data_IF_224684240057
#
_entry.id   IF_224684240057
#
_cell.length_a   1.000
_cell.length_b   1.000
_cell.length_c   1.000
_cell.angle_alpha   90.00
_cell.angle_beta   90.00
_cell.angle_gamma   90.00
#
_symmetry.space_group_name_H-M   'P 1'
#
loop_
_entity.id
_entity.type
_entity.pdbx_description
1 polymer ?
#
# COMPACT_ATOMS: atom_id res chain seq x y z
N UNK A 1 11.38 -20.46 35.83
CA UNK A 1 10.68 -18.91 35.22
C UNK A 1 11.60 -18.43 34.48
N UNK A 2 11.33 -18.86 33.48
CA UNK A 2 12.47 -18.38 32.15
C UNK A 2 11.61 -16.88 32.26
N UNK A 3 12.38 -15.79 32.21
CA UNK A 3 12.24 -14.64 31.67
C UNK A 3 12.69 -14.20 30.35
N UNK A 4 11.83 -14.66 29.18
CA UNK A 4 12.14 -13.89 27.90
C UNK A 4 12.21 -12.66 28.49
N UNK A 5 14.02 -12.68 27.79
CA UNK A 5 14.23 -10.82 27.71
C UNK A 5 13.13 -10.09 26.49
N UNK A 6 13.70 -9.02 27.34
CA UNK A 6 13.12 -7.91 26.31
C UNK A 6 13.66 -8.13 24.71
N UNK A 7 13.49 -7.87 23.65
CA UNK A 7 14.09 -8.26 22.53
C UNK A 7 15.02 -7.35 22.38
N UNK A 8 16.44 -7.71 22.17
CA UNK A 8 17.57 -6.85 21.78
C UNK A 8 16.84 -5.91 20.68
N UNK A 9 17.64 -4.38 20.74
CA UNK A 9 17.90 -3.07 20.53
C UNK A 9 18.33 -4.06 18.99
N UNK A 10 17.01 -3.91 18.11
CA UNK A 10 17.16 -3.71 16.22
C UNK A 10 16.48 -5.84 15.96
N UNK A 11 16.18 -6.07 17.43
CA UNK A 11 15.72 -7.49 16.36
C UNK A 11 14.13 -7.64 16.54
N UNK A 12 13.36 -7.69 15.28
CA UNK A 12 12.56 -8.00 14.81
C UNK A 12 11.58 -9.08 15.38
N UNK A 13 11.08 -8.89 16.35
CA UNK A 13 10.01 -9.96 17.07
C UNK A 13 8.93 -10.80 16.06
N UNK A 14 8.85 -11.92 16.34
CA UNK A 14 7.64 -12.72 15.23
C UNK A 14 6.66 -13.05 15.73
N UNK A 15 5.39 -12.90 15.86
CA UNK A 15 4.25 -13.04 16.60
C UNK A 15 3.41 -13.95 15.78
N UNK A 16 2.56 -14.81 16.00
CA UNK A 16 1.50 -15.82 15.50
C UNK A 16 1.93 -16.80 14.71
N UNK A 17 3.06 -16.91 14.32
CA UNK A 17 4.14 -18.16 13.54
C UNK A 17 4.45 -19.33 14.16
N UNK A 18 3.52 -20.71 14.18
CA UNK A 18 4.12 -22.24 14.57
C UNK A 18 5.11 -22.71 13.56
N UNK A 19 6.90 -22.87 14.48
CA UNK A 19 7.39 -23.37 13.69
C UNK A 19 7.58 -24.70 13.80
N UNK A 20 8.52 -25.40 12.64
CA UNK A 20 8.76 -26.72 12.21
C UNK A 20 10.42 -26.63 12.83
N UNK A 21 10.56 -27.31 14.05
CA UNK A 21 11.81 -27.33 14.61
C UNK A 21 12.79 -26.25 15.15
N UNK A 22 12.29 -25.39 15.54
CA UNK A 22 13.28 -24.51 15.47
C UNK A 22 14.70 -23.96 16.02
N UNK A 23 15.76 -24.44 15.55
CA UNK A 23 16.86 -24.47 15.62
C UNK A 23 17.40 -23.13 15.98
N UNK A 24 18.83 -22.67 16.74
CA UNK A 24 19.33 -21.45 16.64
C UNK A 24 20.21 -21.68 15.15
N UNK A 25 20.82 -20.71 13.94
CA UNK A 25 21.32 -20.29 13.01
C UNK A 25 20.91 -21.23 11.77
N UNK A 26 19.52 -22.13 12.07
CA UNK A 26 18.70 -22.65 10.86
C UNK A 26 17.66 -21.22 10.15
N UNK A 27 17.38 -22.17 9.20
CA UNK A 27 16.72 -21.23 8.35
C UNK A 27 15.04 -21.44 9.35
N UNK A 28 14.25 -20.13 9.30
CA UNK A 28 12.72 -19.93 9.95
C UNK A 28 11.95 -20.90 8.97
N UNK A 29 11.32 -22.25 9.34
CA UNK A 29 10.09 -23.04 8.74
C UNK A 29 9.10 -22.83 9.35
N UNK A 30 7.78 -22.48 8.81
CA UNK A 30 6.61 -22.59 9.52
C UNK A 30 6.07 -23.93 9.31
N UNK A 31 4.89 -24.44 10.14
CA UNK A 31 4.48 -25.58 9.68
C UNK A 31 3.23 -25.73 9.21
N UNK A 32 2.90 -24.15 8.32
CA UNK A 32 1.80 -23.77 7.48
C UNK A 32 2.29 -23.00 6.18
N UNK A 33 2.20 -23.66 5.40
CA UNK A 33 2.48 -22.52 4.08
C UNK A 33 2.13 -21.25 3.79
N UNK A 34 0.98 -20.76 4.01
CA UNK A 34 0.43 -19.53 3.93
C UNK A 34 1.16 -18.51 4.64
N UNK A 35 1.35 -19.21 5.90
CA UNK A 35 2.02 -18.32 7.08
C UNK A 35 3.47 -18.49 6.50
N UNK A 36 3.90 -18.85 6.00
CA UNK A 36 5.53 -18.66 5.26
C UNK A 36 5.75 -18.03 4.55
N UNK A 37 4.66 -18.30 3.48
CA UNK A 37 4.26 -17.16 2.11
C UNK A 37 4.39 -15.59 2.68
N UNK A 38 3.75 -15.74 3.45
CA UNK A 38 3.73 -14.08 4.19
C UNK A 38 4.58 -13.93 4.75
N UNK A 39 5.29 -14.74 5.76
CA UNK A 39 6.77 -14.03 6.58
C UNK A 39 7.78 -14.09 5.39
N UNK A 40 8.12 -14.46 4.57
CA UNK A 40 8.91 -14.70 2.83
C UNK A 40 8.69 -13.35 2.50
N UNK A 41 7.54 -12.96 1.96
CA UNK A 41 7.23 -12.14 1.17
C UNK A 41 7.31 -10.81 2.19
N UNK A 42 6.91 -10.44 3.18
CA UNK A 42 7.30 -9.74 4.68
C UNK A 42 8.67 -9.15 4.46
N UNK A 43 9.58 -10.41 4.94
CA UNK A 43 11.08 -10.41 5.57
C UNK A 43 11.84 -9.94 3.88
N UNK A 44 11.18 -10.74 2.70
CA UNK A 44 12.07 -9.97 1.60
C UNK A 44 11.76 -8.43 1.21
N UNK A 45 10.87 -7.80 1.21
CA UNK A 45 10.89 -6.43 1.29
C UNK A 45 11.25 -5.33 2.48
N UNK A 46 11.94 -6.17 4.00
CA UNK A 46 12.28 -5.51 5.15
C UNK A 46 13.64 -6.16 4.09
N UNK A 47 13.93 -6.77 4.22
CA UNK A 47 15.24 -6.91 3.62
C UNK A 47 16.07 -6.09 2.28
N UNK A 48 14.58 -5.99 1.42
CA UNK A 48 15.13 -5.00 0.00
C UNK A 48 15.20 -3.47 0.49
N UNK A 49 14.34 -2.94 1.34
CA UNK A 49 14.44 -1.80 1.27
C UNK A 49 15.21 -1.56 3.01
N UNK A 50 15.72 -2.31 3.16
CA UNK A 50 17.39 -2.48 4.59
C UNK A 50 16.15 -1.55 5.45
N UNK A 51 15.21 -2.15 5.71
CA UNK A 51 14.32 -1.63 6.97
C UNK A 51 14.18 -2.80 7.98
N UNK A 52 14.55 -3.95 8.15
CA UNK A 52 14.18 -5.40 8.69
C UNK A 52 14.77 -4.90 10.49
N UNK A 53 15.46 -3.97 11.05
CA UNK A 53 16.13 -2.96 11.81
C UNK A 53 15.03 -2.06 12.44
N UNK A 54 14.45 -1.73 11.74
CA UNK A 54 13.27 -0.89 12.09
C UNK A 54 12.41 -1.15 12.56
N UNK A 55 11.92 -2.52 12.66
CA UNK A 55 10.78 -2.88 12.80
C UNK A 55 10.95 -3.59 14.07
N UNK A 56 9.95 -3.33 15.48
CA UNK A 56 10.14 -3.92 16.71
C UNK A 56 9.35 -4.93 16.75
N UNK A 57 8.27 -5.23 16.10
CA UNK A 57 7.52 -6.68 15.94
C UNK A 57 6.58 -7.03 14.46
N UNK A 58 6.52 -8.07 14.21
CA UNK A 58 5.36 -8.74 13.38
C UNK A 58 4.71 -9.49 13.90
N UNK A 59 3.05 -9.27 13.80
CA UNK A 59 1.72 -9.88 14.11
C UNK A 59 1.28 -11.13 13.20
N UNK A 60 2.08 -12.37 12.81
CA UNK A 60 1.11 -13.06 12.20
C UNK A 60 -0.06 -14.26 12.63
N UNK A 61 -0.35 -13.63 13.88
CA UNK A 61 -1.31 -14.98 14.37
C UNK A 61 -3.02 -14.67 13.62
N UNK A 62 -3.21 -13.44 12.71
CA UNK A 62 -4.51 -13.61 12.09
C UNK A 62 -3.39 -13.30 10.47
N UNK A 63 -3.70 -14.26 9.43
CA UNK A 63 -3.37 -13.47 8.00
C UNK A 63 -4.62 -12.44 7.87
N UNK A 64 -5.52 -12.40 7.75
CA UNK A 64 -6.25 -11.18 7.71
C UNK A 64 -6.15 -10.32 8.32
N UNK A 65 -5.50 -10.05 9.47
CA UNK A 65 -5.10 -8.79 10.10
C UNK A 65 -3.81 -8.64 10.67
N UNK A 66 -2.79 -8.46 9.50
CA UNK A 66 -1.43 -8.57 9.60
C UNK A 66 -1.27 -7.34 10.53
N UNK A 67 0.15 -7.12 11.61
CA UNK A 67 -0.06 -6.16 12.12
C UNK A 67 1.95 -5.75 12.43
N UNK A 68 2.22 -4.58 12.11
CA UNK A 68 3.93 -4.61 12.55
C UNK A 68 4.39 -3.31 13.45
N UNK A 69 5.23 -3.36 14.53
CA UNK A 69 5.12 -2.13 15.02
C UNK A 69 6.52 -1.34 14.34
N UNK A 70 7.07 -0.04 13.52
CA UNK A 70 7.71 0.66 13.32
C UNK A 70 8.14 1.78 14.25
N UNK A 71 9.61 1.77 14.23
CA UNK A 71 10.39 2.06 15.92
C UNK A 71 9.54 2.50 16.89
N UNK A 72 8.54 1.26 17.67
CA UNK A 72 7.96 1.01 18.78
C UNK A 72 6.69 2.24 17.94
N UNK A 73 6.57 3.19 17.27
CA UNK A 73 6.32 4.42 17.12
C UNK A 73 4.70 4.71 16.12
N UNK A 74 4.87 3.73 15.75
CA UNK A 74 3.62 3.86 14.33
C UNK A 74 3.31 2.03 14.06
N UNK A 75 2.39 1.87 14.94
CA UNK A 75 1.72 0.19 13.91
C UNK A 75 0.78 0.34 12.62
N UNK A 76 1.69 -0.16 11.59
CA UNK A 76 1.24 -0.63 10.41
C UNK A 76 0.11 -1.60 10.24
N UNK A 77 -0.63 -1.13 10.09
CA UNK A 77 -2.17 -1.94 9.93
C UNK A 77 -2.29 -2.97 8.48
N UNK A 78 -1.45 -4.41 8.22
CA UNK A 78 -1.93 -4.45 6.48
C UNK A 78 -2.63 -5.14 6.29
N UNK A 79 -3.60 -5.85 7.63
CA UNK A 79 -4.82 -6.68 7.50
C UNK A 79 -4.54 -7.95 6.50
N UNK A 80 -5.22 -8.13 5.10
CA UNK A 80 -4.90 -9.41 4.65
C UNK A 80 -3.80 -9.34 4.22
N UNK A 81 -3.08 -10.99 3.72
CA UNK A 81 -1.76 -11.08 2.62
C UNK A 81 -2.05 -10.32 1.16
N UNK A 82 -2.96 -10.14 0.91
CA UNK A 82 -3.21 -9.04 -0.25
C UNK A 82 -2.16 -8.42 -1.02
N UNK A 83 -1.52 -8.40 -1.62
CA UNK A 83 -0.74 -6.84 -1.81
C UNK A 83 0.17 -6.44 -0.70
N UNK A 84 0.86 -7.26 -0.02
CA UNK A 84 1.48 -7.59 1.41
C UNK A 84 2.68 -6.19 0.81
N UNK A 85 3.52 -6.90 0.17
CA UNK A 85 4.70 -6.29 -0.61
C UNK A 85 4.40 -5.13 -0.88
N UNK A 86 3.25 -4.35 -1.79
CA UNK A 86 3.22 -3.07 -1.94
C UNK A 86 2.44 -1.94 -0.38
N UNK A 87 1.92 -2.95 0.25
CA UNK A 87 1.25 -2.43 1.43
C UNK A 87 2.45 -1.92 2.40
N UNK A 88 3.44 -2.86 2.30
CA UNK A 88 4.93 -2.65 3.09
C UNK A 88 5.59 -1.79 2.46
N UNK A 89 5.86 -1.80 1.74
CA UNK A 89 6.97 -0.40 0.52
C UNK A 89 6.35 0.93 0.68
N UNK A 90 4.66 0.72 0.79
CA UNK A 90 3.77 2.10 0.73
C UNK A 90 3.84 2.51 2.21
N UNK A 91 3.74 1.82 3.14
CA UNK A 91 3.46 2.23 4.39
C UNK A 91 5.13 2.70 4.96
N UNK A 92 6.01 2.14 4.21
CA UNK A 92 7.84 2.67 4.57
C UNK A 92 7.69 3.94 3.70
N UNK A 93 7.19 4.24 2.47
CA UNK A 93 7.26 5.77 1.74
C UNK A 93 6.61 6.74 2.55
N UNK A 94 5.71 6.42 3.10
CA UNK A 94 4.99 7.44 4.56
C UNK A 94 5.88 7.67 5.59
N UNK A 95 6.54 6.70 6.05
CA UNK A 95 7.03 6.71 7.46
C UNK A 95 8.86 7.78 7.43
N UNK A 96 9.25 7.22 6.10
CA UNK A 96 10.58 7.25 5.37
C UNK A 96 10.85 8.33 4.68
N UNK A 97 9.51 9.27 4.50
CA UNK A 97 9.09 10.19 3.34
C UNK A 97 10.14 9.80 2.14
N UNK A 98 9.40 10.91 0.79
CA UNK A 98 10.21 10.85 -0.17
C UNK A 98 9.79 12.76 -0.93
N UNK A 99 10.46 12.32 -1.95
CA UNK A 99 10.82 13.80 -2.71
C UNK A 99 9.36 13.93 -2.88
N UNK A 100 8.66 15.53 -2.64
CA UNK A 100 6.96 15.77 -3.00
C UNK A 100 6.24 15.02 -2.27
N UNK A 101 5.98 14.24 -1.20
CA UNK A 101 4.81 14.05 -0.80
C UNK A 101 5.11 13.77 0.76
N UNK A 102 3.82 14.34 0.99
CA UNK A 102 3.61 14.25 2.71
C UNK A 102 4.07 13.34 3.33
N UNK A 103 4.46 13.04 4.36
CA UNK A 103 5.57 12.12 5.62
C UNK A 103 4.86 12.54 6.94
N UNK A 104 4.79 10.97 7.68
CA UNK A 104 4.75 10.95 9.01
C UNK A 104 6.04 11.59 10.03
N UNK A 105 5.53 12.34 10.79
CA UNK A 105 7.50 12.93 10.87
C UNK A 105 8.01 11.74 11.89
N UNK A 106 9.04 12.07 12.59
CA UNK A 106 10.03 11.38 13.53
C UNK A 106 9.47 11.57 14.94
N UNK A 107 8.69 12.44 15.01
CA UNK A 107 8.47 12.46 16.70
C UNK A 107 6.98 12.22 16.46
N UNK A 108 5.90 11.83 15.35
CA UNK A 108 4.35 11.18 15.74
C UNK A 108 4.64 9.76 16.23
N UNK A 109 3.50 9.80 16.70
CA UNK A 109 3.25 8.24 17.06
C UNK A 109 1.42 7.65 16.85
N UNK A 110 0.99 6.68 16.64
CA UNK A 110 -0.07 6.14 16.01
C UNK A 110 -0.17 5.32 15.32
N UNK A 111 -1.39 4.56 14.83
CA UNK A 111 -2.13 3.90 13.38
C UNK A 111 -1.77 4.10 11.93
N UNK A 112 -1.17 3.14 11.54
CA UNK A 112 -0.94 3.54 9.74
C UNK A 112 -1.61 2.48 9.80
N UNK A 113 -3.25 2.44 8.85
CA UNK A 113 -4.01 1.80 8.01
C UNK A 113 -3.77 1.52 6.73
N UNK A 114 -3.33 0.41 6.20
CA UNK A 114 -2.67 0.38 5.48
C UNK A 114 -3.28 -1.97 4.54
N UNK A 115 -4.58 -1.66 5.37
CA UNK A 115 -5.02 -2.47 4.62
C UNK A 115 -6.07 -2.38 3.34
N UNK A 116 -6.77 -1.69 2.96
CA UNK A 116 -7.16 -0.93 1.87
C UNK A 116 -5.76 -0.18 1.07
N UNK A 117 -4.95 -0.69 1.35
CA UNK A 117 -3.83 0.35 0.26
C UNK A 117 -3.70 -0.89 -0.91
N UNK A 118 -3.66 -2.15 -0.60
CA UNK A 118 -3.49 -3.25 -1.85
C UNK A 118 -5.01 -2.43 -2.98
N UNK A 119 -5.73 -2.40 -2.88
CA UNK A 119 -7.44 -2.04 -3.66
C UNK A 119 -7.63 -0.89 -3.84
N UNK A 120 -7.12 -0.13 -3.29
CA UNK A 120 -7.88 1.27 -3.13
C UNK A 120 -6.60 2.59 -3.46
N UNK A 121 -5.24 1.90 -3.07
CA UNK A 121 -3.94 2.68 -2.84
C UNK A 121 -4.30 4.01 -2.08
N UNK A 122 -5.21 3.67 -1.25
CA UNK A 122 -4.65 4.89 0.39
C UNK A 122 -4.94 3.99 1.52
N UNK A 123 -4.01 4.85 1.90
CA UNK A 123 -3.46 4.12 3.79
C UNK A 123 -4.47 5.46 4.38
N UNK A 124 -4.56 5.12 5.55
CA UNK A 124 -5.54 5.94 6.78
C UNK A 124 -4.24 5.68 8.09
N UNK A 125 -3.90 7.13 8.20
CA UNK A 125 -3.02 7.28 9.62
C UNK A 125 -3.94 8.42 10.55
N UNK A 126 -3.89 7.41 11.80
CA UNK A 126 -4.64 8.28 12.65
C UNK A 126 -3.84 8.65 13.99
N UNK A 127 -3.15 9.64 14.67
CA UNK A 127 -2.23 9.79 15.25
C UNK A 127 -2.93 9.83 16.75
N UNK A 128 -2.33 9.13 17.62
CA UNK A 128 -1.81 9.12 18.78
C UNK A 128 -1.79 10.62 19.85
N UNK A 129 -2.61 11.05 19.56
CA UNK A 129 -2.37 12.26 20.38
C UNK A 129 -2.10 12.26 22.20
N UNK A 130 -1.40 11.81 22.64
CA UNK A 130 -1.04 11.79 24.16
C UNK A 130 -1.26 13.43 24.68
N UNK A 131 -2.14 13.26 25.28
CA UNK A 131 -3.12 14.99 25.14
C UNK A 131 -1.93 16.07 26.04
N UNK A 132 -1.21 16.75 25.09
CA UNK A 132 0.14 17.54 25.28
C UNK A 132 -0.48 18.99 24.70
N UNK A 133 -0.96 19.74 25.20
CA UNK A 133 -2.05 21.06 24.49
C UNK A 133 -0.87 21.91 23.32
N UNK A 134 -1.43 21.87 22.41
CA UNK A 134 -1.04 22.62 20.66
C UNK A 134 -2.37 22.86 19.91
N UNK A 135 -2.85 23.48 19.75
CA UNK A 135 -3.36 24.29 18.35
C UNK A 135 -2.02 24.58 17.63
N UNK A 136 -2.21 24.91 16.27
CA UNK A 136 -3.13 24.61 15.21
C UNK A 136 -2.65 23.74 13.70
N UNK A 137 -3.15 23.88 12.66
CA UNK A 137 -4.34 23.97 12.00
C UNK A 137 -4.75 22.96 11.04
N UNK A 138 -5.59 22.87 10.05
CA UNK A 138 -7.27 23.71 9.83
C UNK A 138 -8.09 23.68 9.01
N UNK A 139 -9.42 23.63 9.27
CA UNK A 139 -10.77 23.04 8.61
C UNK A 139 -12.09 23.56 8.81
N UNK A 140 -11.88 24.57 8.95
CA UNK A 140 -13.30 25.70 9.12
C UNK A 140 -13.48 25.86 7.49
N UNK A 141 -14.97 25.59 7.20
CA UNK A 141 -16.21 26.08 5.85
C UNK A 141 -17.45 25.95 7.37
N UNK A 142 -17.75 26.68 8.76
CA UNK A 142 -18.64 26.51 9.23
C UNK A 142 -20.27 27.26 8.49
N UNK A 143 -20.95 26.60 8.51
CA UNK A 143 -22.29 26.87 8.31
C UNK A 143 -22.99 28.48 8.69
N UNK A 144 -22.84 29.54 7.59
CA UNK A 144 -23.31 30.63 8.14
C UNK A 144 -25.00 30.48 8.14
N UNK A 145 -25.81 30.40 9.37
CA UNK A 145 -27.30 30.35 9.02
C UNK A 145 -28.05 31.37 9.96
N UNK A 146 -28.24 32.64 9.18
CA UNK A 146 -29.48 33.81 9.29
C UNK A 146 -30.24 33.84 8.92
N UNK A 147 -31.05 33.92 9.53
CA UNK A 147 -33.00 33.86 9.31
C UNK A 147 -33.14 35.18 9.47
N UNK A 148 -34.05 35.66 8.52
CA UNK A 148 -34.89 37.11 8.42
C UNK A 148 -36.46 36.61 8.27
N UNK A 149 -36.99 37.21 8.59
CA UNK A 149 -38.70 37.45 8.38
C UNK A 149 -38.80 38.72 8.03
N UNK A 150 -39.68 38.38 6.62
CA UNK A 150 -41.31 38.93 6.82
C UNK A 150 -41.90 39.41 5.39
N UNK A 151 -43.19 39.34 5.35
CA UNK A 151 -44.11 40.04 4.78
C UNK A 151 -44.39 40.27 3.07
N UNK A 152 -44.74 40.38 1.85
CA UNK A 152 -45.99 40.94 1.41
C UNK A 152 -45.84 40.78 -0.46
N UNK A 153 -46.14 40.20 -1.41
CA UNK A 153 -46.91 40.52 -1.98
C UNK A 153 -46.34 41.57 -3.50
N UNK A 154 -46.24 40.61 -4.94
CA UNK A 154 -46.43 41.24 -5.88
C UNK A 154 -46.59 40.57 -7.19
N UNK A 155 -47.19 40.54 -8.07
CA UNK A 155 -47.78 40.04 -9.06
C UNK A 155 -46.81 39.80 -10.30
N UNK A 156 -47.04 38.85 -11.25
CA UNK A 156 -46.76 39.49 -12.91
C UNK A 156 -45.73 38.49 -13.60
N UNK A 157 -45.64 38.05 -14.37
CA UNK A 157 -45.11 37.89 -15.31
C UNK A 157 -43.71 37.86 -16.21
N UNK A 158 -43.63 37.07 -16.96
CA UNK A 158 -42.69 37.07 -18.46
C UNK A 158 -41.26 37.27 -18.57
N UNK A 159 -40.96 35.50 -19.46
CA UNK A 159 -40.13 35.39 -20.27
C UNK A 159 -39.39 36.92 -20.62
N UNK A 160 -37.76 36.46 -20.89
CA UNK A 160 -37.43 35.57 -22.00
C UNK A 160 -35.95 35.34 -22.24
N UNK A 161 -35.74 33.75 -23.02
CA UNK A 161 -34.63 33.48 -24.22
C UNK A 161 -33.27 33.48 -23.28
N UNK A 162 -32.79 32.53 -23.57
CA UNK A 162 -30.73 31.78 -23.79
C UNK A 162 -31.10 30.24 -24.36
N UNK A 163 -31.67 29.88 -25.58
CA UNK A 163 -30.26 29.81 -26.54
C UNK A 163 -29.14 28.83 -25.76
N UNK A 164 -29.02 27.81 -26.36
CA UNK A 164 -27.94 27.06 -26.50
C UNK A 164 -27.62 25.39 -26.50
N UNK A 165 -28.73 24.75 -27.30
CA UNK A 165 -28.75 23.34 -27.68
C UNK A 165 -28.07 23.27 -29.11
N UNK A 166 -26.79 22.67 -29.03
CA UNK A 166 -25.90 22.30 -29.55
C UNK A 166 -26.56 20.87 -30.74
N UNK A 167 -26.43 20.84 -31.87
CA UNK A 167 -26.91 19.43 -32.60
C UNK A 167 -26.12 19.31 -33.27
N UNK A 168 -25.51 17.92 -33.38
CA UNK A 168 -25.09 16.87 -34.43
C UNK A 168 -26.09 15.20 -34.11
N UNK A 169 -25.95 15.22 -35.64
CA UNK A 169 -26.85 13.59 -35.90
C UNK A 169 -25.82 12.65 -35.72
N UNK A 170 -26.23 11.41 -35.66
CA UNK A 170 -26.58 10.37 -37.19
C UNK A 170 -25.25 10.62 -37.87
N UNK A 171 -25.26 9.63 -38.41
CA UNK A 171 -25.59 7.93 -38.71
C UNK A 171 -24.61 6.89 -38.26
N UNK A 172 -24.96 5.66 -39.10
CA UNK A 172 -24.36 4.92 -40.23
C UNK A 172 -23.42 3.68 -39.00
N UNK A 173 -23.77 2.20 -39.69
CA UNK A 173 -23.02 1.36 -39.26
C UNK A 173 -22.80 0.08 -40.15
N UNK A 174 -22.63 -1.27 -40.03
CA UNK A 174 -22.23 -2.14 -40.55
C UNK A 174 -21.22 -2.82 -40.82
N UNK A 175 -20.57 -3.74 -40.85
CA UNK A 175 -20.10 -5.38 -41.19
C UNK A 175 -18.88 -5.00 -42.24
N UNK A 176 -18.32 -6.49 -42.11
CA UNK A 176 -17.33 -7.21 -42.47
C UNK A 176 -15.93 -6.51 -43.33
N UNK A 177 -14.51 -7.06 -43.45
CA UNK A 177 -14.58 -8.91 -42.95
C UNK A 177 -13.50 -9.39 -43.57
N UNK A 178 -12.67 -10.70 -43.03
CA UNK A 178 -11.95 -11.46 -43.37
C UNK A 178 -10.19 -11.02 -43.55
N UNK A 179 -9.18 -11.48 -43.95
CA UNK A 179 -8.73 -12.66 -43.43
C UNK A 179 -7.62 -12.57 -42.35
N UNK A 180 -6.63 -13.90 -41.82
CA UNK A 180 -6.87 -14.93 -42.68
C UNK A 180 -5.61 -15.61 -42.35
N UNK A 181 -4.74 -15.90 -41.25
CA UNK A 181 -3.36 -17.36 -41.96
C UNK A 181 -2.98 -18.24 -40.54
N UNK A 182 -2.57 -19.19 -40.67
CA UNK A 182 -1.79 -19.67 -39.27
C UNK A 182 -1.18 -20.44 -40.32
N UNK A 183 -0.36 -21.81 -39.27
CA UNK A 183 0.65 -23.18 -39.67
C UNK A 183 1.60 -22.67 -39.10
N UNK A 184 2.72 -23.79 -38.11
CA UNK A 184 3.47 -23.59 -37.76
C UNK A 184 5.42 -23.12 -37.71
N UNK A 185 6.46 -23.54 -37.35
CA UNK A 185 6.60 -25.08 -36.35
C UNK A 185 7.86 -25.14 -36.82
N UNK A 186 8.34 -26.20 -35.95
CA UNK A 186 9.61 -26.98 -35.71
C UNK A 186 10.67 -26.76 -34.49
N UNK A 187 10.93 -27.86 -34.19
CA UNK A 187 12.19 -27.57 -33.15
C UNK A 187 13.22 -27.76 -33.95
N UNK A 188 14.31 -27.70 -33.35
CA UNK A 188 15.99 -28.23 -33.09
C UNK A 188 16.88 -28.40 -32.04
N UNK A 189 17.17 -29.48 -31.29
CA UNK A 189 17.58 -29.83 -30.49
C UNK A 189 19.02 -30.17 -30.88
N UNK A 190 20.35 -29.50 -30.02
CA UNK A 190 21.32 -29.76 -29.90
C UNK A 190 22.05 -29.25 -28.92
N UNK A 191 23.05 -30.27 -28.09
CA UNK A 191 23.66 -29.72 -27.18
C UNK A 191 25.26 -29.54 -26.49
N UNK A 192 25.91 -29.38 -25.79
CA UNK A 192 27.40 -29.21 -25.47
C UNK A 192 28.58 -27.80 -26.26
N UNK A 193 28.14 -26.81 -25.75
CA UNK A 193 29.33 -26.18 -25.39
C UNK A 193 29.30 -25.04 -24.51
N UNK A 194 30.03 -24.96 -22.86
CA UNK A 194 31.40 -24.98 -22.96
C UNK A 194 32.44 -24.07 -23.80
N UNK A 195 32.58 -23.33 -22.37
CA UNK A 195 33.79 -22.25 -22.68
C UNK A 195 33.21 -20.98 -23.57
N UNK A 196 33.19 -19.80 -23.22
CA UNK A 196 34.39 -18.63 -23.41
C UNK A 196 33.28 -17.37 -23.25
N UNK A 197 34.48 -16.85 -22.39
CA UNK A 197 34.35 -15.17 -21.80
C UNK A 197 35.72 -14.15 -22.13
N UNK A 198 35.30 -13.28 -22.62
CA UNK A 198 34.59 -11.92 -22.77
C UNK A 198 35.37 -11.43 -24.50
N UNK A 199 34.18 -10.73 -24.99
CA UNK A 199 34.66 -9.40 -25.05
C UNK A 199 33.78 -8.18 -25.80
N UNK A 200 33.14 -7.61 -25.08
CA UNK A 200 33.11 -5.79 -25.58
C UNK A 200 32.86 -4.74 -24.31
N UNK A 201 34.23 -4.58 -24.54
CA UNK A 201 34.14 -3.41 -23.06
C UNK A 201 34.25 -2.10 -24.54
N UNK A 202 33.14 -1.27 -24.37
CA UNK A 202 32.70 -0.61 -25.26
C UNK A 202 32.42 1.05 -24.56
N UNK A 203 33.88 1.88 -24.22
CA UNK A 203 34.05 3.13 -23.84
C UNK A 203 33.62 4.21 -24.93
N UNK A 204 32.90 4.77 -24.85
CA UNK A 204 32.81 6.21 -26.37
C UNK A 204 32.08 7.39 -25.41
#
# INVERSE_FOLDING_TARGET
MESVAAPEDGVLQVTGLTLTDPAPGAQLQAQDEDYQSAYDTIFAVLEQRGAAGDFVSLDLTDLYNITMNYQDRIQFQLGSTVELAYKINYGLDLVTGRENQEYIGSDVTGTLDLSLAGDTKQAYFTEEVLSSSSTSESGDTGADSSGGEDTSTGEDSTQPTGEGTGSTGEDSGSSSGEEGSSQEGGSTSQSNRGNDIPSDIFTG
#
